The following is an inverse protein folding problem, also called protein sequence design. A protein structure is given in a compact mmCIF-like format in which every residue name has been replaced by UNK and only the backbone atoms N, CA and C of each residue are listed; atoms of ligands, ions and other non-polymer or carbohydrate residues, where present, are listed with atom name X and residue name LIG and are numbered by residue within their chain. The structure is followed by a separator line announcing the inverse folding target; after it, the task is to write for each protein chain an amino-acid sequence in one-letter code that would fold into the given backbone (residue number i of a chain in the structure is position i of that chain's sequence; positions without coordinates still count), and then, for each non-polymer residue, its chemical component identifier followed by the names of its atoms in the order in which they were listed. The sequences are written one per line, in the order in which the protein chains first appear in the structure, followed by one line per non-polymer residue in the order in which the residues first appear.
data_IF_390954902410
#
_entry.id   IF_390954902410
#
_cell.length_a   1.000
_cell.length_b   1.000
_cell.length_c   1.000
_cell.angle_alpha   90.00
_cell.angle_beta   90.00
_cell.angle_gamma   90.00
#
_symmetry.space_group_name_H-M   'P 1'
#
loop_
_entity.id
_entity.type
_entity.pdbx_description
1 polymer ?
#
# COMPACT_ATOMS: atom_id res chain seq x y z
N UNK A 1 -5.12 23.75 -7.19
CA UNK A 1 -6.40 22.72 -8.07
C UNK A 1 -5.85 21.18 -8.61
N UNK A 2 -4.86 20.65 -8.78
CA UNK A 2 -3.77 20.24 -9.27
C UNK A 2 -3.84 19.10 -8.14
N UNK A 3 -3.23 19.50 -6.47
CA UNK A 3 -3.65 18.84 -5.58
C UNK A 3 -5.26 17.95 -5.54
N UNK A 4 -5.93 18.78 -5.40
CA UNK A 4 -7.46 18.24 -5.78
C UNK A 4 -7.66 17.17 -6.46
N UNK A 5 -7.70 17.51 -7.60
CA UNK A 5 -7.76 16.58 -8.62
C UNK A 5 -6.60 14.94 -8.49
N UNK A 6 -5.56 15.13 -7.85
CA UNK A 6 -4.48 13.96 -7.39
C UNK A 6 -4.88 13.54 -6.79
N UNK A 7 -5.82 14.41 -5.65
CA UNK A 7 -6.50 13.13 -3.68
C UNK A 7 -7.89 12.72 -4.44
N UNK A 8 -8.62 13.32 -5.59
CA UNK A 8 -9.65 12.29 -6.44
C UNK A 8 -9.57 11.33 -7.01
N UNK A 9 -8.06 11.22 -7.62
CA UNK A 9 -7.74 10.34 -8.56
C UNK A 9 -7.14 9.33 -7.66
N UNK A 10 -6.74 9.21 -6.23
CA UNK A 10 -6.74 8.50 -5.00
C UNK A 10 -7.63 7.66 -4.77
N UNK A 11 -8.79 8.73 -4.38
CA UNK A 11 -10.13 8.06 -4.04
C UNK A 11 -10.88 7.43 -5.04
N UNK A 12 -10.46 7.52 -6.74
CA UNK A 12 -11.25 6.85 -7.64
C UNK A 12 -10.95 5.15 -7.36
N UNK A 13 -9.80 4.63 -7.09
CA UNK A 13 -9.41 3.80 -7.12
C UNK A 13 -7.86 2.91 -7.10
N UNK A 14 -7.27 2.06 -7.24
CA UNK A 14 -6.82 1.62 -7.14
C UNK A 14 -5.54 1.76 -8.12
N UNK A 15 -4.67 2.93 -8.84
CA UNK A 15 -3.72 2.93 -9.95
C UNK A 15 -2.57 2.39 -9.45
N UNK A 16 -2.58 0.96 -10.58
CA UNK A 16 -0.99 0.36 -10.75
C UNK A 16 0.07 0.89 -10.68
N UNK A 17 0.36 2.44 -11.02
CA UNK A 17 1.16 3.32 -11.32
C UNK A 17 1.82 3.33 -10.01
N UNK A 18 0.90 3.63 -8.51
CA UNK A 18 1.52 4.04 -7.47
C UNK A 18 1.87 2.69 -6.32
N UNK A 19 1.45 1.22 -7.09
CA UNK A 19 2.23 0.21 -6.61
C UNK A 19 3.53 0.01 -6.51
N UNK A 20 4.06 0.27 -5.22
CA UNK A 20 5.29 0.13 -4.61
C UNK A 20 6.00 -1.06 -3.91
N UNK A 21 7.30 -1.07 -3.87
CA UNK A 21 7.93 -2.29 -3.42
C UNK A 21 8.71 -1.44 -1.97
N UNK A 22 8.46 -2.42 -0.84
CA UNK A 22 9.19 -1.90 0.25
C UNK A 22 9.69 -2.72 1.46
N UNK A 23 10.60 -2.44 2.04
CA UNK A 23 10.90 -3.80 3.26
C UNK A 23 11.41 -3.07 4.62
N UNK A 24 10.93 -3.90 5.29
CA UNK A 24 10.94 -3.51 6.91
C UNK A 24 11.92 -4.88 7.31
N UNK A 25 12.80 -4.52 8.25
CA UNK A 25 13.21 -4.78 9.14
C UNK A 25 13.06 -5.39 10.24
N UNK A 26 12.59 -6.50 10.55
CA UNK A 26 11.86 -7.05 11.83
C UNK A 26 13.08 -7.60 12.72
N UNK A 27 12.47 -7.26 14.33
CA UNK A 27 13.84 -7.54 15.09
C UNK A 27 12.62 -8.80 16.39
N UNK A 28 13.60 -9.27 16.54
CA UNK A 28 13.48 -10.63 17.50
C UNK A 28 12.61 -9.68 19.30
N UNK A 29 11.21 -10.14 19.13
CA UNK A 29 10.33 -9.88 20.12
C UNK A 29 9.55 -8.48 19.68
N UNK A 30 9.55 -7.97 18.68
CA UNK A 30 8.96 -6.78 17.92
C UNK A 30 7.82 -7.13 17.41
N UNK A 31 6.75 -7.11 17.65
CA UNK A 31 5.46 -7.32 16.95
C UNK A 31 4.61 -6.32 16.75
N UNK A 32 5.05 -4.79 16.53
CA UNK A 32 5.38 -3.59 16.22
C UNK A 32 5.49 -3.00 15.16
N UNK A 33 5.29 -2.23 14.39
CA UNK A 33 5.98 -1.64 13.63
C UNK A 33 5.29 -0.06 12.95
N UNK A 34 6.40 0.67 12.93
CA UNK A 34 5.78 1.96 11.89
C UNK A 34 5.89 2.17 10.34
N UNK A 35 4.77 1.64 9.61
CA UNK A 35 5.65 2.42 8.26
C UNK A 35 5.30 3.39 7.71
N UNK A 36 5.75 3.97 6.64
CA UNK A 36 5.74 5.09 5.66
C UNK A 36 4.30 5.57 5.83
N UNK A 37 4.47 6.92 6.35
CA UNK A 37 3.01 7.92 5.50
C UNK A 37 2.93 7.40 3.93
N UNK A 38 3.42 7.00 3.34
CA UNK A 38 3.37 6.91 1.68
C UNK A 38 2.39 5.83 1.81
N UNK A 39 2.56 4.59 2.08
CA UNK A 39 1.77 3.72 2.31
C UNK A 39 0.24 3.72 2.67
N UNK A 40 -0.66 3.41 1.68
CA UNK A 40 -2.07 3.54 2.23
C UNK A 40 -2.85 2.21 2.40
N UNK A 41 -1.94 1.31 1.60
CA UNK A 41 -2.20 -0.19 2.26
C UNK A 41 -1.50 -0.97 1.04
N UNK A 42 -1.04 -2.07 1.84
CA UNK A 42 -0.47 -3.58 1.78
C UNK A 42 -0.94 -4.29 0.91
N UNK A 43 -1.21 -4.60 -0.43
CA UNK A 43 -1.60 -5.83 -1.12
C UNK A 43 -0.82 -6.70 -0.92
N UNK A 44 0.52 -7.20 -1.01
CA UNK A 44 0.97 -8.63 -0.86
C UNK A 44 2.43 -8.30 0.24
N UNK A 45 2.48 -9.44 0.79
CA UNK A 45 3.63 -10.00 1.71
C UNK A 45 4.10 -11.04 2.06
N UNK A 46 5.54 -11.05 2.08
CA UNK A 46 6.22 -11.93 2.51
C UNK A 46 7.12 -11.41 3.42
N UNK A 47 8.23 -12.91 4.14
CA UNK A 47 8.29 -12.77 5.43
C UNK A 47 10.27 -13.60 4.76
N UNK A 48 11.24 -13.23 5.26
CA UNK A 48 12.38 -13.36 4.79
C UNK A 48 12.89 -13.45 5.90
N UNK A 49 14.19 -15.27 5.81
CA UNK A 49 15.14 -14.86 6.85
C UNK A 49 16.22 -13.95 6.71
N UNK A 50 16.96 -13.45 7.75
CA UNK A 50 18.29 -12.17 7.35
C UNK A 50 19.34 -13.04 7.08
N UNK A 51 19.47 -14.15 7.33
CA UNK A 51 20.87 -15.14 6.86
C UNK A 51 21.23 -14.91 5.37
N UNK A 52 21.76 -14.20 4.62
CA UNK A 52 21.98 -13.87 3.64
C UNK A 52 21.12 -13.27 2.95
N UNK A 53 20.31 -12.81 3.47
CA UNK A 53 18.85 -12.07 2.66
C UNK A 53 19.75 -10.35 2.05
N UNK A 54 19.25 -10.17 0.92
CA UNK A 54 19.38 -8.78 0.31
C UNK A 54 17.92 -8.42 0.43
N UNK A 55 18.00 -6.87 1.03
CA UNK A 55 16.98 -6.29 0.26
C UNK A 55 16.13 -6.29 -0.85
N UNK A 56 16.26 -6.91 -1.93
CA UNK A 56 16.19 -6.78 -3.07
C UNK A 56 15.02 -8.18 -3.08
N UNK A 57 14.52 -7.62 -4.93
CA UNK A 57 12.86 -8.36 -5.04
C UNK A 57 13.78 -9.88 -5.42
N UNK A 58 14.37 -9.62 -5.88
CA UNK A 58 15.31 -10.97 -6.44
C UNK A 58 15.44 -11.94 -4.88
N UNK A 59 15.19 -13.40 -4.72
CA UNK A 59 15.28 -13.48 -3.93
C UNK A 59 16.98 -14.44 -3.90
N UNK A 60 17.38 -14.33 -3.08
CA UNK A 60 18.97 -14.90 -3.04
C UNK A 60 18.73 -15.97 -2.14
N UNK A 61 19.90 -16.86 -3.29
CA UNK A 61 19.98 -18.38 -3.36
C UNK A 61 19.57 -19.59 -1.74
N UNK A 62 19.59 -18.67 -0.99
CA UNK A 62 20.02 -19.18 0.09
C UNK A 62 18.48 -18.94 1.41
N UNK A 63 17.60 -17.64 0.47
CA UNK A 63 16.88 -17.45 1.76
C UNK A 63 14.94 -18.05 0.92
N UNK A 64 14.62 -18.08 2.04
CA UNK A 64 13.38 -18.65 1.49
C UNK A 64 11.98 -17.80 2.20
N UNK A 65 11.49 -17.05 0.93
CA UNK A 65 10.18 -16.17 1.01
C UNK A 65 8.46 -17.31 1.44
N UNK A 66 8.35 -16.52 2.59
CA UNK A 66 7.35 -17.60 3.18
C UNK A 66 5.94 -16.25 2.84
N UNK A 67 4.61 -16.39 1.90
CA UNK A 67 3.35 -15.39 2.12
C UNK A 67 2.96 -15.29 3.61
N UNK A 68 2.54 -14.22 3.79
CA UNK A 68 2.18 -13.68 4.98
C UNK A 68 0.47 -13.33 4.62
N UNK A 69 -0.10 -13.80 6.15
CA UNK A 69 -1.11 -13.50 5.60
C UNK A 69 -2.20 -12.76 6.04
N UNK A 70 -2.97 -11.36 5.42
CA UNK A 70 -3.62 -10.08 6.21
C UNK A 70 -4.55 -10.51 6.98
N UNK A 71 -4.44 -10.06 7.83
CA UNK A 71 -5.89 -10.31 9.11
C UNK A 71 -6.96 -9.23 9.21
N UNK A 72 -8.16 -9.40 9.99
CA UNK A 72 -8.29 -8.02 10.12
C UNK A 72 -7.85 -7.45 11.64
N UNK A 73 -8.22 -6.06 12.02
CA UNK A 73 -7.97 -5.67 13.31
C UNK A 73 -8.72 -6.26 14.14
N UNK A 74 -9.97 -6.32 14.01
CA UNK A 74 -10.55 -7.56 15.40
C UNK A 74 -10.00 -8.63 15.54
N UNK A 75 -10.14 -9.29 14.09
CA UNK A 75 -9.22 -10.65 14.47
C UNK A 75 -7.94 -10.62 15.40
N UNK A 76 -6.93 -9.79 15.08
CA UNK A 76 -5.93 -9.34 15.52
C UNK A 76 -6.05 -9.36 17.05
N UNK A 77 -6.88 -8.56 17.33
CA UNK A 77 -7.24 -8.23 19.05
C UNK A 77 -7.67 -9.33 19.63
N UNK A 78 -8.37 -10.71 19.28
CA UNK A 78 -8.83 -11.85 19.72
C UNK A 78 -7.78 -12.79 19.61
N UNK A 79 -6.48 -12.38 19.15
CA UNK A 79 -5.71 -13.45 19.11
C UNK A 79 -4.71 -13.44 20.68
N UNK A 80 -4.69 -15.00 20.86
CA UNK A 80 -3.62 -14.91 22.42
C UNK A 80 -2.14 -14.44 21.94
N UNK A 81 -1.83 -14.60 23.50
CA UNK A 81 -0.01 -14.34 23.15
C UNK A 81 0.86 -13.56 22.15
N UNK A 82 0.26 -12.06 22.17
CA UNK A 82 0.65 -11.34 21.40
C UNK A 82 1.64 -10.29 21.22
N UNK A 83 2.07 -10.69 22.91
CA UNK A 83 3.14 -9.67 23.58
C UNK A 83 4.24 -10.49 23.55
N UNK A 84 5.66 -10.06 23.38
CA UNK A 84 6.62 -10.14 23.58
C UNK A 84 6.92 -11.55 24.97
N UNK A 85 6.52 -12.54 24.94
CA UNK A 85 6.91 -13.91 25.10
C UNK A 85 7.52 -14.42 24.52
N UNK A 86 8.82 -14.69 25.31
CA UNK A 86 9.73 -15.90 24.98
C UNK A 86 8.75 -17.71 24.48
N UNK A 87 7.42 -17.90 24.72
CA UNK A 87 7.05 -19.22 24.69
C UNK A 87 6.11 -19.33 23.75
N UNK A 88 6.15 -18.17 22.95
CA UNK A 88 4.95 -17.47 21.66
C UNK A 88 5.72 -16.74 20.44
N UNK A 89 7.09 -16.47 20.47
CA UNK A 89 7.96 -16.47 19.61
C UNK A 89 8.35 -17.32 18.50
N UNK A 90 7.84 -16.54 17.30
CA UNK A 90 8.12 -17.38 15.60
C UNK A 90 7.74 -16.82 15.01
N UNK A 91 8.20 -17.29 13.16
CA UNK A 91 8.37 -16.69 11.91
C UNK A 91 7.31 -16.23 12.00
N UNK A 92 6.70 -14.73 11.72
CA UNK A 92 5.41 -14.30 11.38
C UNK A 92 4.64 -14.71 10.44
N UNK A 93 3.37 -15.80 10.29
CA UNK A 93 2.63 -15.66 9.23
C UNK A 93 1.46 -14.91 9.35
N UNK A 94 1.07 -13.91 9.44
CA UNK A 94 0.32 -12.94 9.79
C UNK A 94 0.81 -11.24 9.75
N UNK A 95 -0.31 -10.87 9.52
CA UNK A 95 -0.22 -9.09 9.34
C UNK A 95 -1.34 -8.57 9.57
N UNK A 96 -1.63 -7.68 10.50
CA UNK A 96 -3.17 -6.21 10.84
C UNK A 96 -2.39 -5.02 10.25
N UNK A 97 -2.70 -4.10 9.29
CA UNK A 97 -2.30 -3.11 9.15
C UNK A 97 -3.85 -2.45 9.85
N UNK A 98 -3.10 -1.16 10.79
CA UNK A 98 -4.49 0.05 11.17
C UNK A 98 -3.52 1.32 10.84
N UNK A 99 -4.43 1.62 10.40
CA UNK A 99 -4.50 3.18 10.26
C UNK A 99 -4.54 3.95 11.14
N UNK A 100 -3.57 4.84 11.81
CA UNK A 100 -3.53 5.88 12.62
C UNK A 100 -2.26 5.29 13.58
N UNK A 101 -2.13 6.28 14.61
CA UNK A 101 -0.87 6.22 15.67
C UNK A 101 -1.32 5.30 16.48
N UNK A 102 -0.20 4.14 17.57
CA UNK A 102 -0.49 3.28 18.27
C UNK A 102 0.04 3.92 19.74
N UNK A 103 -0.30 4.24 20.79
CA UNK A 103 -0.08 4.76 21.81
C UNK A 103 0.34 3.25 22.88
N UNK A 104 1.60 2.92 22.78
CA UNK A 104 2.02 2.03 24.03
C UNK A 104 2.42 2.38 25.28
N UNK A 105 1.69 2.30 25.82
CA UNK A 105 1.97 1.97 27.56
C UNK A 105 1.67 3.56 27.81
N UNK A 106 0.23 4.15 27.35
CA UNK A 106 -0.04 5.74 27.93
C UNK A 106 1.05 6.48 27.52
N UNK A 107 2.34 6.68 27.37
CA UNK A 107 3.13 7.41 26.54
C UNK A 107 2.55 7.49 24.48
N UNK A 108 2.35 9.07 24.87
CA UNK A 108 2.45 9.65 23.28
C UNK A 108 3.98 9.34 22.93
N UNK A 109 4.16 8.39 21.72
CA UNK A 109 5.98 8.71 21.33
C UNK A 109 5.43 10.28 20.42
N UNK A 110 6.20 10.95 21.27
CA UNK A 110 6.21 12.18 20.71
C UNK A 110 7.14 12.53 19.61
N UNK A 111 6.57 12.90 18.45
CA UNK A 111 6.99 12.99 17.10
C UNK A 111 6.36 12.34 16.13
N UNK A 112 5.52 11.25 16.30
CA UNK A 112 5.03 10.37 15.13
C UNK A 112 3.66 10.94 14.59
N UNK A 113 3.93 11.44 12.87
CA UNK A 113 2.58 12.20 12.69
C UNK A 113 1.57 11.05 12.60
N UNK A 114 0.67 11.97 12.36
CA UNK A 114 -1.04 11.57 12.88
C UNK A 114 -1.80 10.61 11.73
N UNK A 115 -0.57 10.00 10.65
CA UNK A 115 -1.15 9.25 9.67
C UNK A 115 -0.32 8.59 8.83
N UNK A 116 0.36 7.70 10.31
CA UNK A 116 1.29 6.74 9.77
C UNK A 116 0.40 5.80 10.41
N UNK A 117 0.72 4.81 9.00
CA UNK A 117 0.74 3.10 9.44
C UNK A 117 0.76 2.50 10.37
N UNK A 118 0.12 1.91 11.10
CA UNK A 118 0.88 0.48 12.02
C UNK A 118 0.82 -0.55 11.79
N UNK A 119 1.88 -1.17 11.66
CA UNK A 119 2.11 -2.68 11.39
C UNK A 119 1.79 -3.71 12.77
N UNK A 120 1.28 -4.36 12.35
CA UNK A 120 1.40 -5.27 13.73
C UNK A 120 1.75 -6.66 12.89
N UNK A 121 2.18 -8.05 13.65
CA UNK A 121 2.46 -8.84 13.16
C UNK A 121 2.04 -10.31 13.99
N UNK A 122 1.93 -11.30 13.83
CA UNK A 122 1.67 -12.28 14.60
C UNK A 122 2.11 -13.64 14.07
N UNK A 123 2.71 -14.67 14.88
CA UNK A 123 3.63 -14.36 16.18
C UNK A 123 4.12 -13.20 15.78
N UNK A 124 4.76 -13.24 17.85
CA UNK A 124 5.85 -11.86 17.24
C UNK A 124 7.43 -12.53 16.62
N UNK A 125 8.26 -11.94 15.82
CA UNK A 125 9.48 -12.64 15.64
C UNK A 125 10.50 -13.13 16.87
N UNK A 126 10.89 -14.34 16.32
CA UNK A 126 11.90 -15.14 17.06
C UNK A 126 13.19 -14.81 16.94
N UNK A 127 13.57 -14.37 16.05
CA UNK A 127 14.49 -13.47 15.71
C UNK A 127 14.50 -12.58 14.68
N UNK A 128 15.50 -12.12 14.13
CA UNK A 128 15.41 -10.93 12.84
C UNK A 128 15.08 -11.42 11.65
N UNK A 129 13.80 -11.01 10.98
CA UNK A 129 13.36 -11.32 9.64
C UNK A 129 13.37 -9.79 8.75
N UNK A 130 13.14 -10.03 7.24
CA UNK A 130 12.79 -9.01 6.39
C UNK A 130 11.65 -9.14 6.21
N UNK A 131 10.28 -8.37 6.29
CA UNK A 131 9.18 -8.25 6.02
C UNK A 131 9.29 -7.40 4.85
N UNK A 132 9.01 -8.21 3.19
CA UNK A 132 8.84 -7.38 1.70
C UNK A 132 7.88 -7.32 1.85
N UNK A 133 7.41 -6.18 0.80
CA UNK A 133 5.77 -6.13 1.04
C UNK A 133 5.75 -5.04 -0.49
N UNK A 134 4.24 -5.43 -1.36
CA UNK A 134 3.94 -4.42 -2.16
C UNK A 134 2.87 -3.62 -1.85
N UNK A 135 2.84 -2.63 -2.00
CA UNK A 135 2.06 -1.47 -1.41
C UNK A 135 1.86 -0.33 -2.41
N UNK A 136 0.09 -0.26 -2.21
CA UNK A 136 0.18 1.63 -2.61
C UNK A 136 0.33 2.23 -2.12
N UNK A 137 1.09 2.91 -2.71
CA UNK A 137 1.93 4.49 -2.42
C UNK A 137 0.49 5.49 -2.40
N UNK A 138 0.42 6.76 -1.62
CA UNK A 138 -0.31 8.13 -1.64
C UNK A 138 0.52 8.56 -2.72
N UNK A 139 -0.06 9.43 -4.11
CA UNK A 139 0.06 9.70 -5.00
C UNK A 139 0.67 11.06 -4.32
N UNK A 140 2.07 11.80 -4.84
CA UNK A 140 2.81 12.97 -4.33
C UNK A 140 1.86 13.88 -4.87
N UNK A 141 1.61 15.06 -3.53
CA UNK A 141 1.19 16.21 -4.17
C UNK A 141 2.12 16.81 -5.04
N UNK A 142 1.87 17.80 -5.83
CA UNK A 142 2.59 18.21 -7.36
C UNK A 142 3.53 19.14 -6.11
N UNK A 143 3.75 19.70 -5.16
CA UNK A 143 4.91 20.21 -4.06
C UNK A 143 5.04 21.90 -4.27
N UNK A 144 6.10 21.84 -4.37
CA UNK A 144 6.96 23.33 -4.88
C UNK A 144 7.24 23.43 -5.95
N UNK A 145 7.49 24.76 -6.97
CA UNK A 145 7.84 24.89 -8.20
C UNK A 145 9.44 23.83 -8.68
N UNK A 146 9.39 22.68 -8.32
CA UNK A 146 10.72 21.96 -8.52
C UNK A 146 9.85 20.39 -8.50
N UNK A 147 9.01 19.72 -8.27
CA UNK A 147 8.21 18.58 -8.26
C UNK A 147 7.67 18.76 -9.20
N UNK A 148 8.49 17.56 -10.17
CA UNK A 148 7.71 16.83 -11.56
C UNK A 148 6.00 16.09 -10.36
N UNK A 149 5.11 16.13 -11.02
CA UNK A 149 4.27 15.17 -10.35
C UNK A 149 4.80 14.10 -11.39
N UNK A 150 4.86 13.06 -10.60
CA UNK A 150 5.04 11.49 -10.83
C UNK A 150 3.83 10.95 -11.17
N UNK A 151 3.32 11.09 -12.69
CA UNK A 151 2.24 10.83 -13.52
C UNK A 151 2.87 10.31 -14.58
N UNK A 152 2.12 9.02 -15.08
CA UNK A 152 2.73 7.96 -16.01
C UNK A 152 2.07 8.80 -17.27
N UNK A 153 2.30 8.65 -18.64
CA UNK A 153 2.29 9.43 -20.01
C UNK A 153 1.24 9.11 -20.52
N UNK A 154 0.04 8.16 -20.48
CA UNK A 154 -0.98 7.58 -20.33
C UNK A 154 -1.83 8.56 -19.99
N UNK A 155 -1.48 9.00 -18.42
CA UNK A 155 -2.88 9.87 -17.98
C UNK A 155 -2.68 11.69 -18.15
N UNK A 156 -1.41 11.85 -18.95
CA UNK A 156 -1.24 13.29 -19.38
C UNK A 156 -2.65 13.82 -20.13
N UNK A 157 -3.46 13.20 -20.87
CA UNK A 157 -4.15 13.70 -21.74
C UNK A 157 -5.12 14.55 -20.37
N UNK A 158 -5.89 13.06 -19.51
CA UNK A 158 -6.35 12.86 -18.49
C UNK A 158 -6.47 14.28 -17.24
N UNK A 159 -5.23 14.52 -16.66
CA UNK A 159 -4.27 15.64 -16.47
C UNK A 159 -4.57 16.70 -16.96
N UNK A 160 -4.44 17.06 -18.58
CA UNK A 160 -4.79 18.67 -18.79
C UNK A 160 -6.42 18.93 -18.85
N UNK A 161 -6.84 17.64 -18.76
CA UNK A 161 -8.49 17.38 -18.97
C UNK A 161 -9.28 18.60 -17.47
N UNK A 162 -8.50 17.29 -16.35
CA UNK A 162 -8.83 17.70 -15.17
C UNK A 162 -8.40 18.78 -14.86
N UNK A 163 -7.40 19.32 -14.70
CA UNK A 163 -6.78 20.59 -14.38
C UNK A 163 -7.89 22.07 -15.60
N UNK A 164 -7.90 21.60 -16.74
CA UNK A 164 -9.00 22.64 -17.07
C UNK A 164 -10.39 22.82 -16.45
N UNK A 165 -10.59 21.25 -16.04
CA UNK A 165 -12.36 21.63 -15.49
C UNK A 165 -11.96 22.09 -13.83
N UNK A 166 -10.96 21.52 -13.19
CA UNK A 166 -11.38 22.51 -11.61
C UNK A 166 -10.44 23.79 -11.87
N UNK A 167 -10.02 24.52 -13.06
CA UNK A 167 -9.68 26.04 -13.06
C UNK A 167 -10.95 26.24 -13.65
N UNK A 168 -11.98 25.80 -14.39
CA UNK A 168 -13.70 26.56 -15.04
C UNK A 168 -14.35 26.45 -13.46
N UNK A 169 -14.42 25.60 -13.14
CA UNK A 169 -14.97 25.85 -11.39
C UNK A 169 -14.81 26.96 -10.86
N UNK A 170 -13.62 27.71 -11.26
CA UNK A 170 -13.32 29.28 -10.49
C UNK A 170 -13.49 30.06 -11.14
N UNK A 171 -13.36 29.92 -12.28
CA UNK A 171 -13.53 31.30 -13.48
C UNK A 171 -14.31 31.57 -14.77
N UNK A 172 -14.94 30.33 -15.06
CA UNK A 172 -15.49 29.81 -16.09
C UNK A 172 -17.04 28.76 -16.14
N UNK A 173 -17.44 28.86 -14.92
CA UNK A 173 -18.62 28.36 -14.10
C UNK A 173 -19.20 27.31 -15.50
N UNK A 174 -19.85 27.81 -16.71
CA UNK A 174 -20.92 27.96 -17.68
C UNK A 174 -20.11 27.05 -18.47
N UNK A 175 -18.86 26.85 -18.45
CA UNK A 175 -18.32 25.71 -19.07
C UNK A 175 -17.80 24.40 -18.34
N UNK A 176 -17.65 24.85 -17.09
CA UNK A 176 -17.55 23.36 -16.30
C UNK A 176 -18.67 22.02 -16.66
N UNK A 177 -19.56 21.86 -17.26
CA UNK A 177 -20.29 20.54 -17.32
C UNK A 177 -19.89 19.91 -18.36
N UNK A 178 -19.60 20.54 -19.94
CA UNK A 178 -18.70 20.19 -20.68
C UNK A 178 -17.15 19.44 -20.62
N UNK A 179 -16.57 20.58 -19.55
CA UNK A 179 -15.21 20.33 -19.18
C UNK A 179 -14.93 18.78 -18.64
N UNK A 180 -15.97 18.92 -17.50
CA UNK A 180 -16.18 17.39 -16.93
C UNK A 180 -16.42 16.21 -17.66
N UNK A 181 -17.61 15.92 -18.40
CA UNK A 181 -17.58 15.31 -19.37
C UNK A 181 -15.93 14.51 -19.91
N UNK A 182 -15.68 16.02 -20.80
CA UNK A 182 -14.48 15.34 -21.58
C UNK A 182 -12.93 14.53 -20.49
N UNK A 183 -13.27 15.38 -19.00
CA UNK A 183 -11.96 14.85 -17.64
C UNK A 183 -12.90 13.54 -17.78
N UNK A 184 -14.09 13.09 -17.33
CA UNK A 184 -14.57 11.49 -17.19
C UNK A 184 -14.38 10.87 -18.36
N UNK A 185 -14.19 11.09 -19.77
CA UNK A 185 -13.82 10.40 -20.74
C UNK A 185 -12.78 9.81 -20.88
N UNK A 186 -11.64 11.09 -20.67
CA UNK A 186 -9.80 10.80 -20.76
C UNK A 186 -9.79 9.93 -19.74
N UNK A 187 -10.29 10.10 -17.94
CA UNK A 187 -9.91 9.64 -17.44
C UNK A 187 -10.23 7.95 -16.91
N UNK A 188 -11.68 7.94 -18.03
CA UNK A 188 -11.87 6.41 -17.57
C UNK A 188 -10.95 5.47 -18.64
N UNK A 189 -10.43 6.43 -20.17
CA UNK A 189 -9.77 5.65 -20.91
C UNK A 189 -8.30 5.43 -20.54
N UNK A 190 -7.54 6.18 -19.43
CA UNK A 190 -6.21 6.25 -19.06
C UNK A 190 -6.53 5.19 -17.68
N UNK A 191 -7.81 4.72 -17.27
CA UNK A 191 -8.07 3.79 -16.17
C UNK A 191 -7.88 2.39 -16.75
N UNK A 192 -8.81 2.48 -18.00
CA UNK A 192 -8.37 1.14 -18.69
C UNK A 192 -7.43 0.92 -19.34
N UNK A 193 -6.16 1.27 -19.31
CA UNK A 193 -4.51 1.23 -20.09
C UNK A 193 -3.91 1.04 -18.65
N UNK A 194 -4.24 1.48 -17.84
CA UNK A 194 -4.33 1.20 -15.64
C UNK A 194 -4.54 -0.20 -15.19
N UNK A 195 -4.59 -1.06 -16.24
CA UNK A 195 -4.79 -2.67 -15.56
C UNK A 195 -4.19 -3.46 -15.58
N UNK A 196 -4.02 -4.70 -14.69
CA UNK A 196 -2.74 -5.19 -14.50
C UNK A 196 -3.49 -6.58 -15.81
N UNK A 197 -2.63 -7.14 -16.64
CA UNK A 197 -2.59 -7.64 -17.53
C UNK A 197 -2.52 -9.13 -17.21
N UNK A 198 -3.01 -9.57 -16.44
CA UNK A 198 -2.63 -11.02 -16.24
C UNK A 198 -3.91 -12.04 -17.12
N UNK A 199 -3.34 -13.44 -17.36
CA UNK A 199 -3.92 -14.18 -18.25
C UNK A 199 -4.61 -14.66 -16.88
N UNK A 200 -5.48 -15.07 -17.52
CA UNK A 200 -6.77 -15.43 -16.30
C UNK A 200 -7.12 -17.34 -16.63
N UNK A 201 -6.36 -18.28 -15.93
CA UNK A 201 -6.95 -19.40 -17.13
C UNK A 201 -7.44 -20.57 -15.38
N UNK A 202 -8.98 -20.47 -15.95
CA UNK A 202 -9.68 -21.16 -14.69
C UNK A 202 -9.34 -22.69 -15.21
N UNK A 203 -8.88 -23.36 -14.44
CA UNK A 203 -9.14 -25.49 -15.36
C UNK A 203 -10.07 -26.08 -13.81
N UNK A 204 -10.92 -26.44 -14.92
CA UNK A 204 -11.64 -27.06 -13.95
C UNK A 204 -11.30 -28.38 -13.43
N UNK A 205 -11.53 -28.20 -11.98
CA UNK A 205 -11.05 -29.83 -10.57
C UNK A 205 -11.91 -30.93 -10.90
N UNK A 206 -10.70 -31.44 -11.73
CA UNK A 206 -11.63 -32.71 -11.88
C UNK A 206 -11.79 -33.97 -10.84
N UNK A 207 -12.92 -33.84 -10.83
CA UNK A 207 -14.05 -34.16 -9.38
C UNK A 207 -13.14 -36.31 -9.88
N UNK A 208 -12.25 -36.77 -8.74
CA UNK A 208 -12.43 -38.12 -8.48
C UNK A 208 -13.06 -38.71 -8.19
N UNK A 209 -13.50 -38.94 -8.73
CA UNK A 209 -14.66 -40.33 -8.73
C UNK A 209 -13.96 -41.88 -8.63
N UNK A 210 -13.76 -42.41 -7.65
CA UNK A 210 -13.11 -43.25 -6.74
C UNK A 210 -13.13 -44.50 -7.58
#
# INVERSE_FOLDING_TARGET
SMNLMLAEWANRGLNLWTITYGTQTLTAGTNFYAIDQKVVDIIDAVVTTTTGATSNLEGDSDTTDVTMNRISRTEFINLSKKENSSTGDARPTQFALVPGTVTTGGSTTSGRPANDMSLFLYPSPDKAYIFKYFYLARIADAGDYTNNADVPFYFLPCLTAGLAYYISLKRAPMLSANLKAVYDEEFKRASENDRERVSFRIEPARAYTP
#
